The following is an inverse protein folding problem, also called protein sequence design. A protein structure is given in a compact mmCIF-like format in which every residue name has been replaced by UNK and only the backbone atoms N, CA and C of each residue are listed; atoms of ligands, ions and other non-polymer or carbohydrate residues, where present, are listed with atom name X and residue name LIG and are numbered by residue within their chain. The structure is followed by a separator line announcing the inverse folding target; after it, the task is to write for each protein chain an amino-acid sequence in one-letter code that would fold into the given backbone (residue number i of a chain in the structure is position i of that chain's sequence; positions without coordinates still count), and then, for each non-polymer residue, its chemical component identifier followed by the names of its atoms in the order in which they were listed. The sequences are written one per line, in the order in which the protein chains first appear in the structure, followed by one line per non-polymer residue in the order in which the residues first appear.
data_IF_431117442044
#
_entry.id   IF_431117442044
#
_cell.length_a   1.000
_cell.length_b   1.000
_cell.length_c   1.000
_cell.angle_alpha   90.00
_cell.angle_beta   90.00
_cell.angle_gamma   90.00
#
_symmetry.space_group_name_H-M   'P 1'
#
loop_
_entity.id
_entity.type
_entity.pdbx_description
1 polymer ?
#
# COMPACT_ATOMS: atom_id res chain seq x y z
N UNK A 1 83.71 -31.44 -13.63
CA UNK A 1 83.02 -31.05 -14.57
C UNK A 1 81.71 -30.28 -14.35
N UNK A 2 81.59 -29.03 -13.90
CA UNK A 2 81.65 -27.50 -14.69
C UNK A 2 80.44 -27.51 -15.46
N UNK A 3 79.56 -26.96 -14.92
CA UNK A 3 78.78 -25.50 -15.42
C UNK A 3 78.14 -25.07 -14.23
N UNK A 4 78.78 -24.61 -13.30
CA UNK A 4 78.20 -22.74 -13.82
C UNK A 4 76.74 -21.52 -13.35
N UNK A 5 76.64 -21.67 -12.30
CA UNK A 5 75.80 -20.18 -11.74
C UNK A 5 76.05 -19.14 -12.49
N UNK A 6 75.05 -19.04 -12.76
CA UNK A 6 74.67 -17.39 -13.16
C UNK A 6 73.68 -16.22 -12.50
N UNK A 7 73.44 -15.70 -11.74
CA UNK A 7 72.98 -15.03 -11.39
C UNK A 7 72.16 -13.53 -11.94
N UNK A 8 71.11 -13.79 -12.10
CA UNK A 8 70.67 -12.22 -13.02
C UNK A 8 69.58 -11.59 -12.13
N UNK A 9 69.09 -11.20 -11.60
CA UNK A 9 67.65 -10.47 -10.96
C UNK A 9 67.06 -9.56 -12.29
N UNK A 10 65.68 -9.93 -12.22
CA UNK A 10 65.06 -8.79 -12.87
C UNK A 10 63.39 -9.21 -11.91
N UNK A 11 62.92 -8.86 -10.99
CA UNK A 11 61.21 -8.83 -11.06
C UNK A 11 60.94 -7.33 -10.93
N UNK A 12 60.32 -6.29 -11.84
CA UNK A 12 58.57 -6.75 -11.43
C UNK A 12 58.19 -6.14 -12.24
N UNK A 13 56.97 -7.37 -12.82
CA UNK A 13 55.80 -7.08 -13.25
C UNK A 13 54.72 -7.50 -12.77
N UNK A 14 54.51 -7.25 -11.97
CA UNK A 14 52.97 -7.21 -11.18
C UNK A 14 52.47 -5.98 -11.96
N UNK A 15 51.10 -7.25 -12.86
CA UNK A 15 50.19 -7.06 -13.29
C UNK A 15 49.09 -7.01 -12.09
N UNK A 16 49.31 -5.47 -11.99
CA UNK A 16 47.93 -4.63 -11.15
C UNK A 16 46.70 -4.95 -11.91
N UNK A 17 46.37 -6.08 -11.08
CA UNK A 17 45.12 -6.19 -10.87
C UNK A 17 44.32 -5.10 -9.99
N UNK A 18 43.05 -4.21 -11.24
CA UNK A 18 43.01 -2.88 -10.85
C UNK A 18 41.89 -4.26 -9.57
N UNK A 19 41.74 -3.32 -8.27
CA UNK A 19 40.50 -3.63 -7.20
C UNK A 19 39.16 -4.19 -8.21
N UNK A 20 39.15 -5.25 -8.07
CA UNK A 20 37.67 -5.34 -8.11
C UNK A 20 36.48 -4.98 -7.56
N UNK A 21 36.21 -4.49 -7.69
CA UNK A 21 34.76 -3.46 -6.94
C UNK A 21 34.46 -4.74 -6.41
N UNK A 22 34.58 -5.00 -5.10
CA UNK A 22 33.36 -5.88 -4.93
C UNK A 22 31.82 -5.57 -5.04
N UNK A 23 31.02 -6.30 -5.96
CA UNK A 23 29.97 -6.37 -6.41
C UNK A 23 29.14 -6.04 -4.89
N UNK A 24 28.60 -4.83 -4.36
CA UNK A 24 28.27 -5.34 -2.99
C UNK A 24 27.24 -5.84 -2.79
N UNK A 25 27.33 -7.30 -1.95
CA UNK A 25 26.99 -8.01 -2.22
C UNK A 25 25.02 -7.92 -2.08
N UNK A 26 23.84 -8.34 -2.34
CA UNK A 26 23.05 -7.42 -2.03
C UNK A 26 22.08 -7.98 -0.79
N UNK A 27 22.28 -6.65 0.36
CA UNK A 27 21.79 -7.37 1.91
C UNK A 27 22.25 -6.80 2.43
N UNK A 28 23.83 -6.72 2.38
CA UNK A 28 24.96 -6.22 3.44
C UNK A 28 24.50 -5.09 4.00
N UNK A 29 23.89 -3.84 3.09
CA UNK A 29 23.39 -2.28 3.77
C UNK A 29 22.59 -2.74 4.72
N UNK A 30 21.41 -3.13 4.27
CA UNK A 30 20.42 -3.37 5.58
C UNK A 30 20.89 -3.96 6.49
N UNK A 31 22.09 -5.14 6.60
CA UNK A 31 22.84 -5.86 7.94
C UNK A 31 23.41 -4.80 8.56
N UNK A 32 23.88 -4.28 8.24
CA UNK A 32 25.21 -2.96 8.67
C UNK A 32 24.66 -1.85 9.04
N UNK A 33 23.45 -1.56 8.75
CA UNK A 33 22.26 -0.19 9.38
C UNK A 33 21.71 -0.51 10.21
N UNK A 34 20.97 -1.71 10.55
CA UNK A 34 20.27 -2.64 10.99
C UNK A 34 21.30 -2.20 12.39
N UNK A 35 22.12 -3.42 12.40
CA UNK A 35 23.37 -3.20 13.86
C UNK A 35 23.86 -1.60 13.89
N UNK A 36 23.87 -1.05 13.47
CA UNK A 36 24.18 0.80 14.42
C UNK A 36 22.94 0.90 14.79
N UNK A 37 21.83 0.84 13.92
CA UNK A 37 20.26 1.24 14.85
C UNK A 37 20.08 0.29 16.40
N UNK A 38 20.65 -0.98 16.33
CA UNK A 38 20.13 -1.63 16.79
C UNK A 38 21.19 -1.67 18.33
N UNK A 39 22.65 -0.92 18.38
CA UNK A 39 23.27 -0.31 18.88
C UNK A 39 22.94 0.82 19.69
N UNK A 40 22.28 1.62 19.58
CA UNK A 40 21.93 3.00 19.86
C UNK A 40 21.12 2.35 21.11
N UNK A 41 20.80 3.73 22.05
CA UNK A 41 19.83 3.68 23.43
C UNK A 41 19.08 4.51 23.39
N UNK A 42 17.67 4.84 24.03
CA UNK A 42 17.13 5.54 23.69
C UNK A 42 17.66 6.94 25.18
N UNK A 43 17.74 8.24 24.33
CA UNK A 43 18.78 9.18 24.83
C UNK A 43 17.81 10.81 24.18
N UNK A 44 17.72 11.35 25.05
CA UNK A 44 17.35 12.81 24.91
C UNK A 44 17.99 13.43 24.00
N UNK A 45 19.62 13.10 24.01
CA UNK A 45 20.29 14.78 23.29
C UNK A 45 20.07 14.87 21.97
N UNK A 46 20.29 15.82 21.15
CA UNK A 46 19.53 16.45 20.13
C UNK A 46 20.94 15.50 19.32
N UNK A 47 22.33 14.83 19.38
CA UNK A 47 22.99 14.76 19.03
C UNK A 47 22.24 13.29 18.38
N UNK A 48 21.59 12.54 19.38
CA UNK A 48 21.01 11.16 19.26
C UNK A 48 19.88 10.89 18.29
N UNK A 49 19.26 12.36 18.35
CA UNK A 49 18.00 12.32 17.52
C UNK A 49 18.33 12.67 16.10
N UNK A 50 19.43 12.95 15.96
CA UNK A 50 20.09 13.72 14.45
C UNK A 50 20.48 12.30 14.46
N UNK A 51 21.31 11.23 15.13
CA UNK A 51 22.16 10.04 14.43
C UNK A 51 20.51 9.22 13.88
N UNK A 52 19.48 9.30 14.72
CA UNK A 52 18.61 8.52 14.23
C UNK A 52 17.77 8.76 13.37
N UNK A 53 17.44 10.16 12.90
CA UNK A 53 17.35 10.53 11.85
C UNK A 53 17.66 10.21 10.55
N UNK A 54 19.29 10.53 10.78
CA UNK A 54 19.95 9.90 9.51
C UNK A 54 20.13 8.61 9.45
N UNK A 55 20.28 7.61 10.23
CA UNK A 55 20.32 6.60 9.71
C UNK A 55 18.38 6.03 9.49
N UNK A 56 17.69 6.63 9.74
CA UNK A 56 16.05 6.20 8.93
C UNK A 56 16.58 6.83 7.50
N UNK A 57 17.19 8.23 7.42
CA UNK A 57 17.12 8.73 6.09
C UNK A 57 17.89 7.29 5.13
N UNK A 58 19.01 7.16 5.46
CA UNK A 58 20.03 5.97 5.11
C UNK A 58 19.35 4.88 4.96
N UNK A 59 18.47 3.86 5.56
CA UNK A 59 17.64 2.78 5.50
C UNK A 59 16.30 3.49 4.46
N UNK A 60 15.74 4.18 4.39
CA UNK A 60 14.65 4.46 3.46
C UNK A 60 15.57 4.88 2.25
N UNK A 61 16.61 5.29 1.67
CA UNK A 61 17.47 5.47 0.62
C UNK A 61 17.85 4.07 0.02
N UNK A 62 17.87 3.03 1.01
CA UNK A 62 18.59 2.09 0.07
C UNK A 62 17.86 1.28 -0.79
N UNK A 63 18.17 0.85 -1.26
CA UNK A 63 17.42 -0.35 -3.08
C UNK A 63 17.04 -1.05 -1.88
N UNK A 64 16.39 -1.91 -1.56
CA UNK A 64 15.63 -2.94 -1.26
C UNK A 64 14.72 -3.41 -2.69
N UNK A 65 14.48 -4.88 -2.47
CA UNK A 65 14.32 -5.56 -4.12
C UNK A 65 13.66 -6.90 -3.23
N UNK A 66 12.80 -7.02 -3.41
CA UNK A 66 12.15 -8.50 -3.39
C UNK A 66 13.23 -9.75 -3.38
N UNK A 67 13.17 -10.49 -2.19
CA UNK A 67 14.49 -11.57 -3.36
C UNK A 67 16.04 -10.96 -2.12
N UNK A 68 16.31 -9.44 -1.62
CA UNK A 68 17.86 -9.35 -1.22
C UNK A 68 18.40 -10.06 -0.33
N UNK A 69 17.60 -11.20 -0.07
CA UNK A 69 18.38 -11.77 1.22
C UNK A 69 18.43 -11.60 2.42
N UNK A 70 17.24 -10.55 2.61
CA UNK A 70 16.90 -9.88 3.80
C UNK A 70 15.70 -10.77 4.94
N UNK A 71 16.67 -11.27 5.75
CA UNK A 71 15.00 -11.80 6.68
C UNK A 71 14.14 -11.14 7.43
N UNK A 72 12.53 -12.03 7.10
CA UNK A 72 11.66 -11.45 7.62
C UNK A 72 11.64 -10.35 9.10
N UNK A 73 12.29 -11.41 10.21
CA UNK A 73 12.38 -10.87 11.62
C UNK A 73 13.51 -10.38 11.44
N UNK A 74 14.59 -10.06 10.38
CA UNK A 74 15.60 -9.10 11.09
C UNK A 74 14.55 -7.74 10.77
N UNK A 75 13.58 -8.04 9.49
CA UNK A 75 13.15 -6.41 9.36
C UNK A 75 11.98 -6.09 10.74
N UNK A 76 11.26 -6.98 11.17
CA UNK A 76 10.16 -6.84 12.17
C UNK A 76 11.63 -6.26 13.26
N UNK A 77 11.99 -7.06 13.98
CA UNK A 77 12.98 -7.06 14.93
C UNK A 77 13.71 -5.26 14.66
N UNK A 78 13.99 -4.79 13.62
CA UNK A 78 14.36 -3.47 13.54
C UNK A 78 13.69 -2.28 13.46
N UNK A 79 12.26 -2.58 13.18
CA UNK A 79 11.31 -1.60 12.98
C UNK A 79 10.69 -1.48 14.42
N UNK A 80 10.84 -2.26 15.26
CA UNK A 80 10.34 -2.79 17.03
C UNK A 80 11.41 -1.38 17.58
N UNK A 81 12.67 -1.90 17.43
CA UNK A 81 13.90 -1.48 17.48
C UNK A 81 13.63 0.38 17.16
N UNK A 82 13.76 0.66 15.72
CA UNK A 82 13.31 2.60 15.55
C UNK A 82 12.32 2.64 16.43
N UNK A 83 10.99 2.02 16.65
CA UNK A 83 10.00 2.55 17.49
C UNK A 83 10.18 2.61 19.16
N UNK A 84 11.02 1.71 19.58
CA UNK A 84 11.84 2.02 20.69
C UNK A 84 12.51 3.37 21.22
N UNK A 85 12.85 3.55 20.26
CA UNK A 85 14.24 4.83 20.06
C UNK A 85 13.57 6.09 19.71
N UNK A 86 11.98 6.05 19.14
CA UNK A 86 11.38 7.45 18.97
C UNK A 86 10.45 7.53 19.83
N UNK A 87 10.10 8.66 21.12
CA UNK A 87 9.47 9.04 21.74
C UNK A 87 8.22 9.84 21.07
N UNK A 88 7.09 9.28 21.41
CA UNK A 88 5.75 10.03 20.74
C UNK A 88 5.58 11.52 20.77
N UNK A 89 6.34 11.63 21.53
CA UNK A 89 6.55 13.53 21.89
C UNK A 89 7.22 14.32 20.37
N UNK A 90 8.07 13.62 19.67
CA UNK A 90 9.16 13.94 18.56
C UNK A 90 8.75 13.47 17.65
N UNK A 91 7.81 14.35 17.25
CA UNK A 91 6.50 13.90 16.21
C UNK A 91 7.23 14.00 15.04
N UNK A 92 8.56 14.96 14.49
CA UNK A 92 9.27 14.26 13.61
C UNK A 92 9.80 13.11 13.08
N UNK A 93 10.63 12.95 14.14
CA UNK A 93 10.70 11.43 14.17
C UNK A 93 10.06 10.46 14.06
N UNK A 94 8.61 10.41 14.79
CA UNK A 94 7.50 9.75 14.54
C UNK A 94 7.10 9.57 12.95
N UNK A 95 7.21 10.63 12.37
CA UNK A 95 6.65 10.50 10.97
C UNK A 95 7.60 10.15 10.18
N UNK A 96 9.13 9.88 10.58
CA UNK A 96 10.06 9.69 9.96
C UNK A 96 10.22 7.81 10.38
N UNK A 97 10.06 7.46 11.34
CA UNK A 97 9.50 6.42 11.42
C UNK A 97 8.18 5.27 11.34
N UNK A 98 7.50 5.97 10.91
CA UNK A 98 6.45 5.91 10.05
C UNK A 98 6.48 5.83 8.58
N UNK A 99 7.49 6.78 7.91
CA UNK A 99 7.78 6.46 6.68
C UNK A 99 9.11 5.27 6.77
N UNK A 100 10.04 4.80 7.34
CA UNK A 100 10.83 4.17 7.24
C UNK A 100 9.57 2.25 7.62
N UNK A 101 8.83 2.36 8.37
CA UNK A 101 7.72 1.15 8.24
C UNK A 101 7.06 1.00 7.10
N UNK A 102 6.24 1.82 6.50
CA UNK A 102 6.10 1.91 5.63
C UNK A 102 6.63 1.63 4.28
N UNK A 103 7.85 2.14 3.97
CA UNK A 103 8.74 1.83 2.77
C UNK A 103 9.39 0.23 2.71
N UNK A 104 10.02 -0.03 4.62
CA UNK A 104 10.22 -1.72 4.51
C UNK A 104 9.05 -2.48 4.24
N UNK A 105 7.98 -2.18 4.39
CA UNK A 105 7.05 -3.69 4.55
C UNK A 105 6.39 -3.41 3.20
N UNK A 106 6.29 -2.20 2.46
CA UNK A 106 6.13 -2.08 0.58
C UNK A 106 6.92 -2.91 0.19
N UNK A 107 8.05 -2.52 0.16
CA UNK A 107 9.50 -2.98 -0.79
C UNK A 107 9.59 -4.59 -0.40
N UNK A 108 9.76 -4.82 0.74
CA UNK A 108 10.12 -6.46 0.90
C UNK A 108 8.71 -7.30 1.35
N UNK A 109 7.82 -6.39 1.16
CA UNK A 109 6.20 -7.81 1.24
C UNK A 109 6.17 -8.66 2.62
N UNK A 110 7.10 -7.96 3.67
CA UNK A 110 7.26 -9.02 4.69
C UNK A 110 6.14 -9.61 5.75
N UNK A 111 5.87 -10.76 5.91
CA UNK A 111 4.61 -11.08 6.77
C UNK A 111 5.03 -10.81 8.32
N UNK A 112 4.83 -10.11 9.23
CA UNK A 112 5.16 -9.79 10.48
C UNK A 112 4.56 -10.70 11.71
N UNK A 113 5.43 -11.40 12.47
CA UNK A 113 4.96 -12.51 13.75
C UNK A 113 4.12 -11.38 14.76
N UNK A 114 3.18 -12.19 15.16
CA UNK A 114 2.32 -11.82 16.10
C UNK A 114 2.52 -10.45 16.98
N UNK A 115 4.16 -10.90 17.62
CA UNK A 115 4.33 -10.06 18.95
C UNK A 115 4.79 -8.77 18.60
N UNK A 116 5.62 -8.64 17.27
CA UNK A 116 6.28 -7.88 16.76
C UNK A 116 5.29 -7.21 16.11
N UNK A 117 3.96 -7.52 15.54
CA UNK A 117 2.58 -7.07 15.31
C UNK A 117 2.01 -6.01 16.07
N UNK A 118 2.17 -6.68 16.93
CA UNK A 118 1.04 -6.29 18.35
C UNK A 118 1.94 -4.90 18.71
N UNK A 119 3.09 -5.16 18.82
CA UNK A 119 3.73 -3.52 19.51
C UNK A 119 3.91 -2.25 18.31
N UNK A 120 4.22 -3.06 16.87
CA UNK A 120 4.05 -1.85 16.13
C UNK A 120 2.42 -1.16 15.80
N UNK A 121 1.33 -2.39 15.85
CA UNK A 121 -0.14 -1.60 15.90
C UNK A 121 -0.17 -0.59 17.12
N UNK A 122 0.29 -1.05 18.68
CA UNK A 122 0.10 -0.23 19.59
C UNK A 122 0.95 1.06 19.23
N UNK A 123 2.01 0.93 18.57
CA UNK A 123 3.01 2.28 19.02
C UNK A 123 2.13 3.40 17.93
N UNK A 124 1.86 3.06 16.66
CA UNK A 124 0.83 3.58 15.63
C UNK A 124 -0.20 3.97 16.26
N UNK A 125 -1.04 3.36 16.28
CA UNK A 125 -2.44 4.34 17.33
C UNK A 125 -2.14 4.69 18.30
N UNK A 126 -1.17 4.55 19.08
CA UNK A 126 -0.92 5.36 19.90
C UNK A 126 -0.16 6.97 19.77
N UNK A 127 0.65 6.93 18.17
CA UNK A 127 1.07 7.94 17.80
C UNK A 127 0.12 8.79 17.25
N UNK A 128 -0.80 8.28 16.43
CA UNK A 128 -1.97 8.93 16.06
C UNK A 128 -2.68 9.47 17.28
N UNK A 129 -3.11 9.08 18.34
CA UNK A 129 -3.65 9.78 19.38
C UNK A 129 -2.95 10.98 19.74
N UNK A 130 -1.28 10.60 19.96
CA UNK A 130 -0.27 11.84 21.13
C UNK A 130 0.35 12.73 19.74
N UNK A 131 0.37 12.50 18.42
CA UNK A 131 0.79 12.90 17.82
C UNK A 131 0.24 14.51 17.06
N UNK A 132 0.33 15.75 16.57
CA UNK A 132 0.14 16.33 15.84
C UNK A 132 -0.83 16.05 14.31
N UNK A 133 -1.87 16.50 14.07
CA UNK A 133 -2.73 16.07 12.64
C UNK A 133 -1.82 15.97 11.53
N UNK A 134 -0.60 16.92 11.54
CA UNK A 134 0.69 17.53 10.18
C UNK A 134 1.01 15.61 10.05
N UNK A 135 1.32 14.68 10.99
CA UNK A 135 1.81 13.53 10.95
C UNK A 135 1.17 11.92 10.86
N UNK A 136 -0.29 12.96 10.18
CA UNK A 136 -1.23 11.45 10.57
C UNK A 136 -1.24 10.44 9.35
N UNK A 137 -0.89 11.74 8.29
CA UNK A 137 -0.88 11.19 6.72
C UNK A 137 0.54 9.94 6.99
N UNK A 138 1.26 10.08 7.29
CA UNK A 138 2.79 9.48 7.29
C UNK A 138 2.21 7.78 8.39
N UNK A 139 1.54 8.51 9.56
CA UNK A 139 1.25 7.33 10.97
C UNK A 139 0.31 6.27 9.89
N UNK A 140 -0.71 6.94 9.14
CA UNK A 140 -1.29 5.70 8.56
C UNK A 140 -1.27 5.37 7.38
N UNK A 141 -0.33 5.69 6.69
CA UNK A 141 0.85 4.85 5.73
C UNK A 141 1.45 3.65 6.08
N UNK A 142 1.77 3.97 7.61
CA UNK A 142 2.54 2.88 8.01
C UNK A 142 1.62 1.93 8.49
N UNK A 143 0.36 2.25 9.25
CA UNK A 143 -0.27 1.50 9.87
C UNK A 143 -1.46 0.37 8.32
N UNK A 144 -1.43 1.42 7.67
CA UNK A 144 -1.90 0.42 6.32
C UNK A 144 -1.06 -0.73 5.71
N UNK A 145 0.38 -0.35 5.86
CA UNK A 145 1.32 -1.56 5.96
C UNK A 145 1.67 -2.56 6.69
N UNK A 146 1.35 -2.14 7.76
CA UNK A 146 1.70 -2.94 9.03
C UNK A 146 0.04 -3.85 8.84
N UNK A 147 -0.74 -3.59 8.66
CA UNK A 147 -2.18 -4.48 8.51
C UNK A 147 -2.65 -4.92 7.38
N UNK A 148 -1.26 -4.92 6.06
CA UNK A 148 -1.93 -5.41 4.60
C UNK A 148 -1.49 -6.80 4.54
N UNK A 149 -2.49 -7.83 4.52
CA UNK A 149 -2.66 -9.15 4.54
C UNK A 149 -2.44 -9.33 6.42
N UNK A 150 -1.99 -8.89 7.28
CA UNK A 150 -2.30 -9.17 8.63
C UNK A 150 -3.71 -9.18 9.59
N UNK A 151 -4.56 -8.89 8.64
CA UNK A 151 -5.91 -8.36 9.57
C UNK A 151 -6.20 -9.37 10.48
N UNK A 152 -6.07 -10.49 10.35
CA UNK A 152 -7.02 -11.52 10.98
C UNK A 152 -6.07 -11.72 12.53
N UNK A 153 -4.87 -11.05 12.46
CA UNK A 153 -3.79 -11.22 13.62
C UNK A 153 -4.24 -9.86 14.52
N UNK A 154 -5.19 -9.44 13.84
CA UNK A 154 -5.17 -7.71 14.77
C UNK A 154 -6.49 -7.33 15.75
N UNK A 155 -6.88 -9.05 16.33
CA UNK A 155 -8.01 -8.83 16.84
C UNK A 155 -8.51 -8.11 17.77
N UNK A 156 -7.26 -7.80 18.83
CA UNK A 156 -7.04 -7.17 19.94
C UNK A 156 -7.50 -5.51 19.67
N UNK A 157 -7.27 -5.32 18.12
CA UNK A 157 -7.16 -4.13 18.16
C UNK A 157 -8.08 -3.19 17.36
N UNK A 158 -8.82 -4.62 16.82
CA UNK A 158 -9.98 -4.15 16.10
C UNK A 158 -10.79 -3.57 17.10
N UNK A 159 -11.58 -3.15 17.75
CA UNK A 159 -12.63 -2.66 18.95
C UNK A 159 -12.00 -1.22 18.63
N UNK A 160 -10.71 -0.68 18.99
CA UNK A 160 -9.85 0.71 18.84
C UNK A 160 -9.98 1.27 17.45
N UNK A 161 -9.46 0.10 16.32
CA UNK A 161 -9.59 0.89 15.12
C UNK A 161 -10.57 1.15 14.26
N UNK A 162 -11.81 0.05 14.57
CA UNK A 162 -12.98 -0.47 13.80
C UNK A 162 -14.43 -0.04 14.50
N UNK A 163 -13.92 0.20 16.03
CA UNK A 163 -15.66 -0.05 16.59
C UNK A 163 -16.03 1.49 16.05
N UNK A 164 -17.18 1.80 16.97
CA UNK A 164 -18.15 2.59 16.93
C UNK A 164 -17.67 4.22 17.10
N UNK A 165 -16.59 4.61 17.97
CA UNK A 165 -15.41 5.51 18.01
C UNK A 165 -14.36 5.40 17.71
N UNK A 166 -14.02 4.12 16.74
CA UNK A 166 -13.08 3.45 16.38
C UNK A 166 -12.08 4.45 15.58
N UNK A 167 -11.23 5.13 15.45
CA UNK A 167 -9.64 5.68 14.75
C UNK A 167 -10.04 5.75 13.45
N UNK A 168 -10.16 5.18 12.70
CA UNK A 168 -10.58 4.28 11.18
C UNK A 168 -11.62 5.09 10.92
N UNK A 169 -12.78 4.88 11.78
CA UNK A 169 -14.09 5.23 11.71
C UNK A 169 -14.31 6.91 11.79
N UNK A 170 -13.30 7.26 12.65
CA UNK A 170 -13.11 8.89 12.68
C UNK A 170 -12.35 9.74 11.88
N UNK A 171 -11.52 9.10 11.54
CA UNK A 171 -10.49 9.66 10.34
C UNK A 171 -11.21 9.35 8.91
N UNK A 172 -11.89 8.34 8.35
CA UNK A 172 -12.50 8.12 7.24
C UNK A 172 -13.44 9.32 7.05
N UNK A 173 -14.40 9.78 8.10
CA UNK A 173 -15.14 10.29 8.12
C UNK A 173 -15.48 11.59 6.78
N UNK A 174 -16.82 11.81 6.25
CA UNK A 174 -16.72 12.94 5.29
C UNK A 174 -16.44 14.25 6.20
N UNK A 175 -16.42 14.65 7.68
CA UNK A 175 -16.14 15.65 8.09
C UNK A 175 -14.65 16.03 8.73
N UNK A 176 -14.01 14.68 7.88
CA UNK A 176 -12.73 15.36 7.65
C UNK A 176 -12.22 16.26 6.71
N UNK A 177 -11.19 17.40 7.87
CA UNK A 177 -10.75 18.42 6.81
C UNK A 177 -9.64 17.81 5.67
N UNK A 178 -9.28 16.92 6.10
CA UNK A 178 -7.82 16.62 5.06
C UNK A 178 -8.26 15.28 4.10
N UNK A 179 -8.26 15.06 2.99
CA UNK A 179 -9.02 14.34 2.10
C UNK A 179 -7.90 13.11 1.73
N UNK A 180 -6.49 13.95 1.98
CA UNK A 180 -5.66 12.42 1.93
C UNK A 180 -5.51 11.29 3.11
N UNK A 181 -5.56 12.35 4.39
CA UNK A 181 -6.08 11.29 5.38
C UNK A 181 -7.31 10.72 5.74
N UNK A 182 -8.22 10.91 4.58
CA UNK A 182 -9.35 10.49 4.86
C UNK A 182 -8.84 9.20 4.09
N UNK A 183 -8.35 9.40 2.67
CA UNK A 183 -8.20 8.32 2.05
C UNK A 183 -6.84 7.10 2.50
N UNK A 184 -6.51 7.87 3.29
CA UNK A 184 -4.98 6.46 3.90
C UNK A 184 -5.97 5.89 4.93
N UNK A 185 -7.21 6.40 5.67
CA UNK A 185 -7.78 6.18 6.69
C UNK A 185 -8.98 4.67 6.17
N UNK A 186 -9.39 4.48 5.14
CA UNK A 186 -10.26 4.22 4.30
C UNK A 186 -8.85 2.87 3.48
N UNK A 187 -7.64 3.30 3.24
CA UNK A 187 -6.90 2.14 2.23
C UNK A 187 -6.29 1.28 3.76
N UNK A 188 -6.56 1.69 5.53
CA UNK A 188 -6.27 1.06 6.43
C UNK A 188 -7.32 -0.22 6.54
N UNK A 189 -8.56 0.37 6.29
CA UNK A 189 -9.73 -0.57 6.47
C UNK A 189 -9.72 -1.55 5.30
N UNK A 190 -9.84 -1.36 3.93
CA UNK A 190 -9.34 -2.04 2.78
C UNK A 190 -8.15 -3.12 3.45
N UNK A 191 -6.95 -2.89 3.66
CA UNK A 191 -6.35 -3.76 4.12
C UNK A 191 -6.43 -4.99 4.86
N UNK A 192 -7.43 -4.16 6.27
CA UNK A 192 -7.54 -5.45 7.41
C UNK A 192 -8.71 -6.20 6.58
N UNK A 193 -9.19 -5.64 5.40
CA UNK A 193 -10.05 -6.81 5.27
C UNK A 193 -9.29 -7.66 4.06
N UNK A 194 -8.21 -7.59 3.67
CA UNK A 194 -7.65 -8.39 2.67
C UNK A 194 -7.25 -9.77 3.72
N UNK A 195 -6.75 -10.80 2.91
CA UNK A 195 -6.77 -11.87 3.91
C UNK A 195 -5.75 -13.13 2.81
N UNK A 196 -5.13 -13.74 3.34
CA UNK A 196 -4.02 -14.37 2.58
C UNK A 196 -4.70 -15.78 2.36
N UNK A 197 -4.35 -17.07 1.05
CA UNK A 197 -5.12 -17.66 0.93
C UNK A 197 -4.88 -18.78 2.44
N UNK A 198 -6.04 -19.41 2.79
CA UNK A 198 -5.70 -20.12 4.02
C UNK A 198 -5.75 -19.58 5.44
N UNK A 199 -6.12 -18.43 5.61
CA UNK A 199 -6.00 -17.60 6.76
C UNK A 199 -7.46 -16.95 7.26
N UNK A 200 -8.00 -17.13 8.42
CA UNK A 200 -9.30 -16.47 8.31
C UNK A 200 -9.21 -15.20 8.19
N UNK A 201 -10.63 -14.80 7.46
CA UNK A 201 -10.87 -13.50 7.42
C UNK A 201 -11.17 -12.77 8.59
N UNK A 202 -11.18 -11.42 8.19
CA UNK A 202 -11.76 -10.22 9.32
C UNK A 202 -13.08 -10.83 9.59
N UNK A 203 -13.51 -10.54 11.34
CA UNK A 203 -14.96 -11.22 11.85
C UNK A 203 -15.74 -10.48 10.99
N UNK A 204 -16.38 -11.13 10.54
CA UNK A 204 -18.03 -10.59 9.96
C UNK A 204 -18.25 -8.98 10.34
N UNK A 205 -18.70 -8.53 11.98
CA UNK A 205 -19.39 -6.94 12.10
C UNK A 205 -18.02 -6.29 11.78
N UNK A 206 -16.87 -6.43 12.05
CA UNK A 206 -15.85 -5.05 11.68
C UNK A 206 -15.94 -5.47 10.01
N UNK A 207 -16.26 -6.62 9.20
CA UNK A 207 -15.95 -6.45 7.31
C UNK A 207 -17.27 -5.33 7.12
N UNK A 208 -18.36 -5.49 8.16
CA UNK A 208 -19.59 -4.89 7.85
C UNK A 208 -19.52 -3.51 7.76
N UNK A 209 -18.65 -3.23 9.21
CA UNK A 209 -18.32 -1.90 9.65
C UNK A 209 -17.76 -1.16 8.00
N UNK A 210 -16.48 -2.13 7.77
CA UNK A 210 -15.83 -1.59 6.63
C UNK A 210 -16.74 -1.11 5.41
N UNK A 211 -17.40 -2.55 4.81
CA UNK A 211 -18.29 -1.87 3.65
C UNK A 211 -19.34 -1.14 4.06
N UNK A 212 -19.85 -0.48 5.04
CA UNK A 212 -20.50 0.31 5.13
C UNK A 212 -19.71 1.74 4.86
N UNK A 213 -18.75 1.80 5.92
CA UNK A 213 -17.60 3.33 5.06
C UNK A 213 -17.25 3.25 3.20
N UNK A 214 -17.24 2.29 2.68
CA UNK A 214 -17.01 2.20 1.06
C UNK A 214 -18.41 2.57 0.65
N UNK A 215 -19.23 2.20 1.08
CA UNK A 215 -20.26 2.27 0.14
C UNK A 215 -20.76 3.87 0.66
N UNK A 216 -21.00 4.41 1.72
CA UNK A 216 -21.30 5.90 1.51
C UNK A 216 -20.15 6.46 1.24
N UNK A 217 -18.83 6.11 1.41
CA UNK A 217 -17.56 6.97 -0.05
C UNK A 217 -18.13 7.34 -0.71
N UNK A 218 -18.29 5.70 -1.47
CA UNK A 218 -18.39 5.45 -3.10
C UNK A 218 -19.83 6.33 -3.91
N UNK A 219 -20.75 6.39 -2.63
CA UNK A 219 -22.42 7.15 -3.30
C UNK A 219 -22.25 8.31 -2.56
N UNK A 220 -20.91 9.14 -2.22
CA UNK A 220 -20.45 10.72 -1.95
C UNK A 220 -20.24 11.40 -3.34
N UNK A 221 -20.56 11.88 -3.36
CA UNK A 221 -20.20 13.40 -4.71
C UNK A 221 -18.91 13.77 -4.39
N UNK A 222 -18.05 13.83 -5.27
CA UNK A 222 -16.31 14.71 -4.96
C UNK A 222 -17.35 16.02 -4.89
N UNK A 223 -15.80 16.19 -3.01
CA UNK A 223 -16.22 17.12 -2.66
C UNK A 223 -15.45 18.67 -3.75
N UNK A 224 -15.80 19.53 -3.34
CA UNK A 224 -15.69 21.12 -4.42
C UNK A 224 -13.98 20.86 -4.03
N UNK A 225 -13.66 20.98 -2.82
CA UNK A 225 -12.09 21.27 -2.38
C UNK A 225 -11.19 20.10 -2.63
N UNK A 226 -12.09 19.24 -3.37
CA UNK A 226 -10.85 17.84 -3.70
C UNK A 226 -10.41 17.72 -5.06
N UNK A 227 -8.88 17.51 -5.56
CA UNK A 227 -8.58 17.01 -6.59
C UNK A 227 -9.01 15.67 -7.40
N UNK A 228 -9.21 15.61 -8.80
CA UNK A 228 -9.62 14.76 -9.27
C UNK A 228 -8.83 13.43 -9.21
N UNK A 229 -7.44 13.31 -8.43
CA UNK A 229 -7.07 12.41 -8.53
C UNK A 229 -6.56 12.07 -7.39
N UNK A 230 -6.91 12.55 -6.01
CA UNK A 230 -7.51 11.95 -5.03
C UNK A 230 -8.72 11.55 -4.59
N UNK A 231 -9.21 12.04 -5.38
CA UNK A 231 -10.69 11.65 -5.28
C UNK A 231 -10.85 10.28 -6.24
N UNK A 232 -10.02 10.49 -7.19
CA UNK A 232 -10.04 8.22 -7.78
C UNK A 232 -9.16 7.67 -6.90
N UNK A 233 -8.30 8.35 -6.51
CA UNK A 233 -7.30 7.25 -5.44
C UNK A 233 -8.38 6.75 -4.44
N UNK A 234 -9.17 7.71 -3.77
CA UNK A 234 -9.89 7.77 -2.91
C UNK A 234 -11.40 6.45 -2.87
N UNK A 235 -11.84 6.83 -4.06
CA UNK A 235 -12.95 5.63 -4.65
C UNK A 235 -11.69 4.84 -4.93
N UNK A 236 -10.74 4.61 -5.69
CA UNK A 236 -9.87 3.21 -5.75
C UNK A 236 -9.25 2.26 -4.61
N UNK A 237 -9.38 3.12 -3.07
CA UNK A 237 -9.25 2.52 -2.24
C UNK A 237 -10.01 1.85 -1.32
N UNK A 238 -11.58 2.45 -2.09
CA UNK A 238 -12.92 2.12 -1.58
C UNK A 238 -12.55 0.07 -2.44
N UNK A 239 -12.77 0.49 -3.77
CA UNK A 239 -12.52 -0.46 -5.19
C UNK A 239 -11.68 -1.20 -5.20
N UNK A 240 -10.62 -1.25 -4.11
CA UNK A 240 -9.55 -2.51 -4.52
C UNK A 240 -9.97 -4.06 -4.78
N UNK A 241 -9.64 -4.34 -5.97
CA UNK A 241 -10.23 -4.93 -6.43
C UNK A 241 -10.46 -6.41 -6.25
N UNK A 242 -9.71 -6.59 -4.82
CA UNK A 242 -9.91 -8.12 -4.24
C UNK A 242 -10.90 -8.28 -3.27
N UNK A 243 -11.40 -6.78 -2.39
CA UNK A 243 -12.77 -6.70 -1.68
C UNK A 243 -13.96 -6.95 -2.23
N UNK A 244 -13.76 -6.52 -4.05
CA UNK A 244 -15.12 -6.63 -4.97
C UNK A 244 -15.39 -8.48 -5.17
N UNK A 245 -14.18 -9.00 -4.75
CA UNK A 245 -14.54 -10.83 -4.99
C UNK A 245 -15.73 -11.20 -3.86
N UNK A 246 -15.26 -10.59 -2.76
CA UNK A 246 -16.42 -10.42 -1.51
C UNK A 246 -17.64 -9.53 -1.76
N UNK A 247 -17.28 -8.40 -2.70
CA UNK A 247 -18.45 -7.53 -2.72
C UNK A 247 -19.64 -7.23 -3.88
N UNK A 248 -19.31 -8.47 -4.82
CA UNK A 248 -20.10 -9.41 -5.80
C UNK A 248 -20.95 -10.26 -4.98
N UNK A 249 -20.49 -10.89 -3.52
CA UNK A 249 -21.17 -11.58 -2.99
C UNK A 249 -22.13 -10.99 -2.19
N UNK A 250 -21.49 -9.52 -1.53
CA UNK A 250 -22.04 -9.15 -0.67
C UNK A 250 -23.25 -8.03 -0.82
N UNK A 251 -22.90 -7.60 -2.37
CA UNK A 251 -23.63 -6.85 -3.52
C UNK A 251 -24.81 -7.61 -3.92
N UNK A 252 -24.35 -8.66 -4.48
CA UNK A 252 -25.76 -9.58 -4.47
C UNK A 252 -26.27 -9.82 -3.10
N UNK A 253 -25.71 -10.05 -2.29
CA UNK A 253 -27.22 -10.65 -1.02
C UNK A 253 -27.77 -9.39 -0.57
N UNK A 254 -26.87 -7.90 -0.65
CA UNK A 254 -27.74 -6.57 0.14
C UNK A 254 -29.23 -6.74 -1.08
N UNK A 255 -28.41 -6.28 -2.43
CA UNK A 255 -29.52 -6.72 -3.54
C UNK A 255 -30.52 -7.33 -3.83
N UNK A 256 -30.19 -8.71 -3.21
CA UNK A 256 -31.33 -9.77 -3.43
C UNK A 256 -31.99 -9.18 -1.81
N UNK A 257 -31.74 -9.39 -0.69
CA UNK A 257 -32.40 -8.87 0.48
C UNK A 257 -33.35 -7.47 0.43
N UNK A 258 -32.66 -6.41 -0.54
CA UNK A 258 -33.59 -5.14 -0.70
C UNK A 258 -34.65 -5.69 -1.42
N UNK A 259 -34.33 -6.56 -2.56
CA UNK A 259 -35.26 -7.20 -3.84
C UNK A 259 -36.35 -7.63 -2.79
N UNK A 260 -35.89 -8.52 -1.98
CA UNK A 260 -36.51 -9.76 -0.86
C UNK A 260 -37.95 -9.09 -0.37
N UNK A 261 -37.60 -7.81 0.53
CA UNK A 261 -37.76 -7.02 1.26
C UNK A 261 -38.95 -6.12 0.51
N UNK A 262 -38.28 -5.57 -0.51
CA UNK A 262 -39.53 -4.74 -1.54
C UNK A 262 -40.64 -5.72 -2.17
N UNK A 263 -40.36 -7.35 -1.88
CA UNK A 263 -40.88 -8.36 -2.63
C UNK A 263 -42.48 -8.02 -1.38
N UNK A 264 -41.98 -8.41 -0.15
CA UNK A 264 -42.55 -8.66 0.89
C UNK A 264 -43.70 -7.30 0.89
N UNK A 265 -43.11 -6.15 1.28
CA UNK A 265 -43.75 -4.76 1.21
C UNK A 265 -45.07 -4.57 0.29
N UNK A 266 -45.09 -5.08 -0.95
CA UNK A 266 -45.47 -4.95 -2.29
C UNK A 266 -47.08 -6.48 -1.93
N UNK A 267 -47.14 -7.29 -1.23
CA UNK A 267 -47.65 -8.38 -0.88
C UNK A 267 -48.83 -7.91 -0.27
N UNK A 268 -49.12 -6.63 0.47
CA UNK A 268 -50.22 -6.67 1.28
C UNK A 268 -51.30 -6.03 -0.08
N UNK A 269 -51.91 -6.52 -0.49
CA UNK A 269 -53.09 -6.15 -1.54
C UNK A 269 -54.17 -5.64 -0.79
N UNK A 270 -54.90 -4.86 -1.28
CA UNK A 270 -55.70 -4.20 -1.39
C UNK A 270 -57.29 -5.02 -1.83
N UNK A 271 -58.41 -5.66 -0.92
CA UNK A 271 -59.30 -6.12 -1.50
C UNK A 271 -60.15 -4.93 -2.20
N UNK A 272 -60.86 -4.80 -3.11
CA UNK A 272 -61.72 -3.98 -4.21
C UNK A 272 -62.96 -4.53 -5.11
N UNK A 273 -64.25 -4.50 -4.49
CA UNK A 273 -65.34 -5.03 -5.23
C UNK A 273 -65.63 -4.46 -6.73
N UNK A 274 -65.61 -5.93 -7.42
CA UNK A 274 -67.16 -5.75 -8.53
C UNK A 274 -67.34 -4.76 -9.48
N UNK A 275 -67.79 -5.45 -10.96
CA UNK A 275 -68.36 -4.56 -12.11
C UNK A 275 -68.06 -3.71 -12.73
N UNK A 276 -68.06 -4.22 -14.28
CA UNK A 276 -68.72 -5.05 -15.23
C UNK A 276 -68.69 -4.81 -16.58
N UNK A 277 -68.57 -5.63 -17.78
CA UNK A 277 -69.06 -4.98 -18.91
C UNK A 277 -68.04 -3.99 -20.07
N UNK A 278 -68.07 -4.40 -21.20
CA UNK A 278 -68.33 -5.40 -22.51
C UNK A 278 -67.83 -4.96 -23.74
N UNK A 279 -67.15 -5.98 -24.42
CA UNK A 279 -66.78 -6.02 -26.05
C UNK A 279 -65.47 -5.25 -26.66
N UNK A 280 -64.99 -5.34 -28.04
CA UNK A 280 -64.66 -6.67 -28.66
C UNK A 280 -64.05 -5.79 -29.76
N UNK A 281 -63.40 -6.81 -30.48
CA UNK A 281 -62.89 -6.66 -32.05
C UNK A 281 -61.21 -6.68 -32.25
N UNK A 282 -60.64 -7.66 -32.26
CA UNK A 282 -59.64 -7.86 -33.66
C UNK A 282 -58.84 -6.65 -34.25
N UNK A 283 -57.80 -7.03 -34.65
CA UNK A 283 -56.77 -7.03 -35.36
C UNK A 283 -55.35 -7.73 -35.47
N UNK A 284 -55.45 -8.28 -36.87
CA UNK A 284 -54.18 -9.52 -37.00
C UNK A 284 -52.82 -9.33 -37.31
N UNK A 285 -51.47 -10.16 -37.09
CA UNK A 285 -50.31 -10.14 -38.19
C UNK A 285 -49.10 -10.95 -37.59
N UNK A 286 -49.01 -12.14 -38.01
CA UNK A 286 -47.80 -13.07 -38.35
C UNK A 286 -47.24 -12.21 -39.24
N UNK A 287 -45.42 -12.58 -38.62
CA UNK A 287 -44.58 -13.25 -39.68
C UNK A 287 -43.55 -13.34 -38.55
N UNK A 288 -42.78 -14.98 -38.78
CA UNK A 288 -42.23 -15.70 -38.22
C UNK A 288 -40.58 -15.72 -39.33
N UNK A 289 -39.58 -15.63 -38.62
CA UNK A 289 -38.17 -16.07 -39.00
C UNK A 289 -37.42 -16.62 -37.77
N UNK A 290 -37.39 -18.17 -37.73
CA UNK A 290 -35.83 -18.27 -37.62
C UNK A 290 -35.06 -18.88 -38.79
N UNK A 291 -33.80 -19.35 -39.02
CA UNK A 291 -32.89 -19.86 -38.19
C UNK A 291 -31.17 -19.72 -38.06
N UNK A 292 -30.78 -21.00 -37.08
CA UNK A 292 -29.22 -21.51 -37.22
C UNK A 292 -28.40 -20.63 -37.47
N UNK A 293 -26.84 -20.61 -36.65
CA UNK A 293 -26.20 -21.93 -36.65
C UNK A 293 -24.70 -21.04 -35.74
N UNK A 294 -24.18 -22.19 -34.86
CA UNK A 294 -22.88 -21.89 -34.09
C UNK A 294 -22.50 -22.22 -33.18
N UNK A 295 -22.09 -23.72 -33.24
CA UNK A 295 -21.08 -24.72 -32.10
C UNK A 295 -19.58 -23.53 -31.92
N UNK A 296 -19.29 -23.78 -30.95
CA UNK A 296 -17.92 -23.63 -30.12
C UNK A 296 -17.41 -23.59 -28.59
N UNK A 297 -17.55 -24.58 -27.74
CA UNK A 297 -16.51 -24.73 -26.62
C UNK A 297 -14.94 -25.07 -26.82
N UNK A 298 -14.57 -24.01 -26.10
CA UNK A 298 -13.39 -24.12 -25.89
C UNK A 298 -12.71 -23.61 -24.48
N UNK A 299 -12.09 -24.26 -23.68
CA UNK A 299 -11.33 -24.35 -22.44
C UNK A 299 -9.94 -23.51 -22.41
N UNK A 300 -9.85 -22.60 -22.05
CA UNK A 300 -8.26 -22.24 -22.07
C UNK A 300 -7.88 -22.10 -20.58
N UNK A 301 -7.09 -22.45 -20.07
CA UNK A 301 -5.84 -22.61 -19.28
C UNK A 301 -5.75 -21.54 -18.39
N UNK A 302 -5.34 -22.21 -17.04
CA UNK A 302 -5.05 -20.91 -16.00
C UNK A 302 -3.66 -20.45 -16.21
N UNK A 303 -3.31 -19.22 -16.13
CA UNK A 303 -1.96 -18.88 -16.31
C UNK A 303 -1.65 -17.41 -15.07
N UNK A 304 -1.09 -17.30 -14.12
CA UNK A 304 -0.95 -16.29 -13.03
C UNK A 304 0.39 -15.77 -13.89
N UNK A 305 -0.37 -14.75 -13.99
CA UNK A 305 0.97 -13.11 -14.12
C UNK A 305 0.42 -12.58 -12.74
N UNK A 306 1.89 -12.48 -11.55
CA UNK A 306 1.57 -11.81 -10.63
C UNK A 306 2.28 -10.08 -11.15
N UNK A 307 1.48 -9.29 -11.16
CA UNK A 307 2.35 -7.81 -11.71
C UNK A 307 2.15 -7.14 -10.73
N UNK A 308 3.52 -6.05 -9.97
CA UNK A 308 3.86 -5.41 -9.45
C UNK A 308 3.68 -4.05 -9.71
N UNK A 309 2.31 -3.26 -9.03
CA UNK A 309 1.91 -1.72 -9.16
C UNK A 309 2.89 -0.90 -8.92
N UNK A 310 3.84 -0.85 -9.54
CA UNK A 310 5.09 0.77 -9.13
C UNK A 310 4.99 1.33 -10.10
N UNK A 311 4.18 2.55 -10.81
CA UNK A 311 4.68 3.08 -11.09
C UNK A 311 5.74 4.33 -11.19
N UNK A 312 7.11 3.61 -11.15
CA UNK A 312 8.01 5.22 -11.36
C UNK A 312 8.34 6.03 -12.77
N UNK A 313 8.67 7.57 -11.94
CA UNK A 313 8.61 8.17 -12.96
C UNK A 313 9.50 8.48 -13.70
N UNK A 314 9.69 7.57 -14.98
CA UNK A 314 10.95 8.00 -15.89
C UNK A 314 11.12 9.20 -16.30
N UNK A 315 12.52 9.75 -16.25
CA UNK A 315 12.75 10.92 -16.67
C UNK A 315 13.26 10.63 -18.22
N UNK A 316 13.01 11.34 -19.23
CA UNK A 316 13.48 11.24 -20.29
C UNK A 316 14.76 11.59 -20.44
N UNK A 317 14.96 11.24 -21.37
CA UNK A 317 17.16 11.80 -21.95
C UNK A 317 16.33 12.70 -22.82
N UNK A 318 16.86 14.00 -22.79
CA UNK A 318 17.52 14.82 -23.95
C UNK A 318 18.27 14.73 -24.89
N UNK A 319 17.89 14.03 -25.82
CA UNK A 319 19.83 14.50 -26.66
C UNK A 319 19.31 14.95 -27.92
N UNK A 320 20.22 15.71 -28.35
CA UNK A 320 20.25 15.29 -30.13
C UNK A 320 19.24 15.78 -31.90
N UNK A 321 19.66 17.34 -31.06
CA UNK A 321 20.12 17.70 -32.83
C UNK A 321 20.66 19.25 -32.59
N UNK A 322 22.05 19.22 -33.15
CA UNK A 322 22.72 20.36 -33.30
C UNK A 322 23.02 21.56 -34.66
N UNK A 323 23.24 22.56 -34.52
CA UNK A 323 24.35 22.77 -35.69
C UNK A 323 24.92 23.99 -35.45
N UNK A 324 26.38 24.56 -35.63
CA UNK A 324 27.61 25.26 -36.15
C UNK A 324 27.67 26.49 -35.21
N UNK A 325 28.51 26.49 -34.83
CA UNK A 325 29.62 27.60 -35.86
C UNK A 325 29.78 29.09 -35.24
N UNK A 326 30.54 29.61 -34.79
CA UNK A 326 31.86 30.04 -34.94
C UNK A 326 32.53 31.12 -34.17
N UNK A 327 34.25 30.83 -33.58
CA UNK A 327 35.06 31.90 -33.68
C UNK A 327 34.99 33.22 -32.37
N UNK A 328 36.03 33.49 -31.59
CA UNK A 328 36.20 34.82 -31.60
C UNK A 328 36.20 34.91 -29.95
N UNK A 329 37.60 34.92 -29.30
CA UNK A 329 38.68 35.41 -28.74
C UNK A 329 38.28 36.32 -27.38
N UNK A 330 38.96 36.06 -26.56
CA UNK A 330 39.65 37.18 -25.42
C UNK A 330 38.43 37.89 -24.98
N UNK A 331 38.46 38.06 -23.55
CA UNK A 331 38.54 39.11 -22.51
C UNK A 331 39.20 40.44 -22.65
N UNK A 332 39.06 41.50 -21.94
CA UNK A 332 38.96 41.31 -20.00
C UNK A 332 38.28 42.79 -19.72
N UNK A 333 38.27 42.78 -18.48
CA UNK A 333 38.44 43.74 -17.38
C UNK A 333 37.15 43.61 -16.12
N UNK A 334 37.39 43.64 -14.86
CA UNK A 334 37.23 44.40 -13.76
C UNK A 334 36.15 45.48 -13.95
N UNK A 335 34.76 45.89 -13.03
CA UNK A 335 34.87 46.33 -11.68
C UNK A 335 33.61 45.97 -10.94
#
# INVERSE_FOLDING_TARGET
MAAVQVAGSLTPGQQREAPREAIPEPGNGFRRLSARLCALRPDDSSSARTEIHLLFDQLISENYCQGSGVAPQDVSALLVQACRLVPLNQNHLVSKASQLIHHLLDRLQVIIDEQHLDFLLAYTISAIHQCSSWTHMEILQALAALVYCNGSKCQKYLPELLGKTGLLMKLSDLAQSDPEVRRAAVHCMANLCLSMPGQPYLEEPYQNVCFQAFLTILQSPKSSDMDDITFCMHLASCLMLRVLKKFHFFLFSFLFFKLHNKKKKSRVKPKKIQQGEEKEKESSGEIEAAPVTGTGRVNLHEGNTWCPSSLGVQSLPLDGSGAAGKDGVSSPFNS
#
